data_IF_476571443542
#
_entry.id   IF_476571443542
#
_cell.length_a   1.000
_cell.length_b   1.000
_cell.length_c   1.000
_cell.angle_alpha   90.00
_cell.angle_beta   90.00
_cell.angle_gamma   90.00
#
_symmetry.space_group_name_H-M   'P 1'
#
loop_
_entity.id
_entity.type
_entity.pdbx_description
1 polymer ?
#
# COMPACT_ATOMS: atom_id res chain seq x y z
N UNK A 1 -17.03 8.71 -45.04
CA UNK A 1 -16.61 9.61 -43.85
C UNK A 1 -17.45 8.48 -42.31
N UNK A 2 -16.81 7.76 -41.84
CA UNK A 2 -16.95 6.62 -40.90
C UNK A 2 -16.29 7.39 -39.61
N UNK A 3 -16.98 8.36 -38.72
CA UNK A 3 -16.54 8.47 -37.35
C UNK A 3 -16.16 7.00 -36.68
N UNK A 4 -15.36 7.12 -36.24
CA UNK A 4 -14.52 6.28 -34.94
C UNK A 4 -15.11 6.90 -33.65
N UNK A 5 -16.74 5.81 -33.24
CA UNK A 5 -17.44 6.18 -32.04
C UNK A 5 -16.34 5.48 -31.18
N UNK A 6 -15.23 5.21 -30.89
CA UNK A 6 -14.63 4.54 -30.17
C UNK A 6 -14.05 5.50 -29.13
N UNK A 7 -13.28 6.76 -29.52
CA UNK A 7 -12.77 7.43 -28.62
C UNK A 7 -13.77 7.97 -27.83
N UNK A 8 -14.91 8.20 -28.19
CA UNK A 8 -15.48 9.45 -27.50
C UNK A 8 -16.24 8.32 -26.29
N UNK A 9 -16.07 6.98 -26.21
CA UNK A 9 -16.22 6.20 -24.74
C UNK A 9 -15.37 6.44 -24.16
N UNK A 10 -14.41 6.20 -24.61
CA UNK A 10 -13.49 6.27 -23.23
C UNK A 10 -12.70 7.32 -22.83
N UNK A 11 -13.10 8.73 -23.64
CA UNK A 11 -12.90 9.96 -22.65
C UNK A 11 -13.81 10.04 -21.25
N UNK A 12 -15.62 9.84 -21.70
CA UNK A 12 -16.52 9.71 -20.54
C UNK A 12 -16.02 8.65 -19.21
N UNK A 13 -15.80 7.85 -19.96
CA UNK A 13 -15.43 6.90 -18.65
C UNK A 13 -14.19 6.96 -18.11
N UNK A 14 -13.15 7.92 -18.34
CA UNK A 14 -12.06 8.61 -17.71
C UNK A 14 -12.26 9.55 -16.98
N UNK A 15 -13.08 10.38 -17.76
CA UNK A 15 -13.80 11.48 -16.59
C UNK A 15 -14.67 11.10 -15.53
N UNK A 16 -15.28 10.07 -16.13
CA UNK A 16 -16.57 9.38 -15.27
C UNK A 16 -15.68 8.78 -13.95
N UNK A 17 -14.81 7.87 -14.35
CA UNK A 17 -13.97 7.23 -13.05
C UNK A 17 -12.92 8.17 -12.31
N UNK A 18 -12.78 9.50 -12.68
CA UNK A 18 -11.61 10.37 -12.04
C UNK A 18 -13.33 11.01 -11.60
N UNK A 19 -14.38 11.71 -12.12
CA UNK A 19 -15.54 11.93 -11.21
C UNK A 19 -15.96 10.75 -10.03
N UNK A 20 -16.04 10.02 -9.85
CA UNK A 20 -16.20 8.57 -9.09
C UNK A 20 -15.35 8.73 -8.25
N UNK A 21 -13.78 8.56 -8.69
CA UNK A 21 -12.95 9.06 -7.36
C UNK A 21 -12.91 10.03 -6.85
N UNK A 22 -13.29 11.27 -7.42
CA UNK A 22 -13.58 12.76 -6.29
C UNK A 22 -14.59 12.39 -5.42
N UNK A 23 -15.44 11.72 -6.05
CA UNK A 23 -16.69 11.43 -5.32
C UNK A 23 -16.87 10.67 -4.24
N UNK A 24 -16.28 9.62 -4.41
CA UNK A 24 -15.60 8.18 -3.10
C UNK A 24 -14.38 9.69 -2.27
N UNK A 25 -13.73 10.01 -2.68
CA UNK A 25 -13.19 10.75 -1.61
C UNK A 25 -13.44 11.93 -1.11
N UNK A 26 -14.58 12.89 -1.70
CA UNK A 26 -15.17 13.97 -0.82
C UNK A 26 -16.26 13.25 -0.04
N UNK A 27 -16.72 11.68 0.06
CA UNK A 27 -17.94 10.97 0.67
C UNK A 27 -17.07 10.62 1.74
N UNK A 28 -14.93 10.87 1.78
CA UNK A 28 -14.56 10.41 3.21
C UNK A 28 -14.68 10.99 4.15
N UNK A 29 -15.77 11.32 5.31
CA UNK A 29 -16.23 11.41 6.62
C UNK A 29 -15.29 10.86 7.66
N UNK A 30 -14.70 11.85 8.32
CA UNK A 30 -13.35 11.60 9.14
C UNK A 30 -13.81 10.50 10.18
N UNK A 31 -14.90 9.50 9.92
CA UNK A 31 -15.25 8.16 10.75
C UNK A 31 -15.77 6.94 9.96
N UNK A 32 -15.46 6.84 9.07
CA UNK A 32 -15.63 5.26 7.85
C UNK A 32 -14.44 4.60 8.63
N UNK A 33 -14.96 2.99 8.69
CA UNK A 33 -13.51 1.91 9.03
C UNK A 33 -12.64 2.04 8.39
N UNK A 34 -12.46 2.47 7.23
CA UNK A 34 -10.96 2.89 5.95
C UNK A 34 -10.35 3.88 6.82
N UNK A 35 -10.90 5.08 6.95
CA UNK A 35 -9.77 5.74 8.01
C UNK A 35 -9.32 5.82 9.51
N UNK A 36 -10.30 4.97 10.29
CA UNK A 36 -10.06 4.61 11.45
C UNK A 36 -8.48 3.50 11.60
N UNK A 37 -8.83 2.73 10.23
CA UNK A 37 -7.36 1.74 9.98
C UNK A 37 -6.58 2.55 9.59
N UNK A 38 -6.55 3.23 8.54
CA UNK A 38 -5.03 4.21 8.00
C UNK A 38 -4.67 4.70 9.60
N UNK A 39 -5.79 5.47 10.42
CA UNK A 39 -5.12 5.96 11.74
C UNK A 39 -4.86 5.64 12.58
N UNK A 40 -4.90 4.09 12.92
CA UNK A 40 -4.60 2.87 14.14
C UNK A 40 -3.12 2.55 12.86
N UNK A 41 -3.08 2.26 11.73
CA UNK A 41 -1.74 1.85 11.02
C UNK A 41 -0.57 3.21 11.28
N UNK A 42 -0.58 4.12 11.70
CA UNK A 42 -0.16 5.43 11.62
C UNK A 42 0.31 5.39 12.73
N UNK A 43 -0.95 5.25 14.01
CA UNK A 43 -0.42 5.29 15.55
C UNK A 43 0.41 4.49 15.46
N UNK A 44 0.20 3.05 15.33
CA UNK A 44 1.06 1.79 15.40
C UNK A 44 2.67 2.20 14.86
N UNK A 45 2.46 2.55 14.03
CA UNK A 45 4.26 2.42 13.15
C UNK A 45 4.52 4.10 13.82
N UNK A 46 3.97 5.05 14.43
CA UNK A 46 4.19 6.49 15.30
C UNK A 46 5.36 5.82 16.73
N UNK A 47 4.78 4.55 17.34
CA UNK A 47 4.95 3.74 18.64
C UNK A 47 6.46 2.91 17.61
N UNK A 48 6.32 2.08 16.88
CA UNK A 48 7.77 1.32 16.61
C UNK A 48 8.69 2.18 15.83
N UNK A 49 8.62 3.32 15.17
CA UNK A 49 9.25 4.14 14.98
C UNK A 49 10.00 4.58 16.52
N UNK A 50 9.24 4.96 17.72
CA UNK A 50 9.57 5.68 18.86
C UNK A 50 10.15 4.34 19.47
N UNK A 51 10.72 3.15 19.36
CA UNK A 51 10.88 1.59 19.95
C UNK A 51 9.88 1.30 21.16
N UNK A 52 8.68 2.18 21.31
CA UNK A 52 7.97 1.54 21.85
C UNK A 52 6.87 -0.23 21.38
N UNK A 53 7.81 -1.06 21.16
CA UNK A 53 7.32 -2.29 20.25
C UNK A 53 5.89 -2.96 20.94
N UNK A 54 6.08 -3.04 22.12
CA UNK A 54 4.80 -2.98 23.17
C UNK A 54 3.81 -2.65 22.44
N UNK A 55 3.34 -0.62 22.91
CA UNK A 55 2.16 -0.28 22.41
C UNK A 55 1.80 -0.78 20.67
N UNK A 56 3.04 -0.45 20.19
CA UNK A 56 2.74 -1.18 18.93
C UNK A 56 1.80 -2.05 18.52
N UNK A 57 2.09 -3.05 19.25
CA UNK A 57 1.57 -4.57 19.17
C UNK A 57 0.42 -4.55 19.86
N UNK A 58 0.08 -3.83 20.61
CA UNK A 58 -1.35 -3.76 21.02
C UNK A 58 -2.26 -2.93 20.22
N UNK A 59 -1.60 -1.85 19.53
CA UNK A 59 -2.37 -1.56 18.45
C UNK A 59 -2.77 -2.15 17.39
N UNK A 60 -1.96 -2.53 17.09
CA UNK A 60 -1.93 -3.64 15.84
C UNK A 60 -2.79 -5.08 15.86
N UNK A 61 -2.76 -5.44 16.80
CA UNK A 61 -3.63 -6.63 17.63
C UNK A 61 -5.14 -6.03 17.66
N UNK A 62 -5.23 -4.38 18.12
CA UNK A 62 -6.86 -4.13 18.18
C UNK A 62 -6.94 -4.01 16.55
N UNK A 63 -6.25 -3.59 15.50
CA UNK A 63 -6.55 -3.41 14.48
C UNK A 63 -7.35 -4.67 14.10
N UNK A 64 -6.33 -5.91 14.35
CA UNK A 64 -6.50 -6.94 13.63
C UNK A 64 -7.85 -7.39 14.76
N UNK A 65 -8.34 -7.35 14.94
CA UNK A 65 -9.80 -7.64 15.70
C UNK A 65 -10.73 -6.83 15.14
N UNK A 66 -10.70 -5.83 14.69
CA UNK A 66 -11.74 -5.32 14.03
C UNK A 66 -11.47 -5.95 12.25
N UNK A 67 -10.45 -5.46 12.03
CA UNK A 67 -10.03 -6.08 10.30
C UNK A 67 -8.83 -7.16 10.65
N UNK A 68 -9.82 -8.39 10.19
CA UNK A 68 -8.56 -9.74 10.57
C UNK A 68 -8.07 -9.69 8.96
N UNK A 69 -8.24 -9.05 8.18
CA UNK A 69 -8.08 -8.70 6.32
C UNK A 69 -6.39 -8.17 6.50
N UNK A 70 -6.67 -7.23 7.10
CA UNK A 70 -4.95 -6.17 6.94
C UNK A 70 -3.90 -6.85 7.07
N UNK A 71 -3.74 -7.07 5.81
CA UNK A 71 -2.23 -7.06 5.76
C UNK A 71 -1.10 -6.17 5.92
N UNK A 72 -0.99 -5.25 6.19
CA UNK A 72 0.12 -4.38 6.80
C UNK A 72 -0.03 -4.50 8.45
N UNK A 73 -0.90 -4.76 9.14
CA UNK A 73 -0.92 -4.85 10.34
C UNK A 73 -0.42 -6.05 11.10
N UNK A 74 -0.75 -7.51 9.89
CA UNK A 74 -0.03 -8.81 9.92
C UNK A 74 1.40 -8.48 9.87
N UNK A 75 1.76 -7.44 8.74
CA UNK A 75 3.57 -7.69 8.69
C UNK A 75 4.11 -7.02 9.60
N UNK A 76 3.76 -5.99 10.02
CA UNK A 76 4.02 -4.55 11.38
C UNK A 76 4.22 -5.38 12.64
N UNK A 77 3.34 -6.66 12.79
CA UNK A 77 3.41 -7.97 13.82
C UNK A 77 4.12 -8.40 13.47
N UNK A 78 4.76 -9.26 12.22
CA UNK A 78 5.40 -9.96 12.49
C UNK A 78 7.38 -9.52 12.41
N UNK A 79 7.32 -8.17 11.66
CA UNK A 79 8.68 -7.34 11.78
C UNK A 79 8.58 -7.07 14.05
N UNK A 80 7.87 -7.09 14.53
CA UNK A 80 7.65 -6.71 16.24
C UNK A 80 7.72 -8.08 16.12
N UNK A 81 7.47 -9.61 16.15
CA UNK A 81 7.89 -10.90 16.81
C UNK A 81 9.34 -10.97 16.22
N UNK A 82 10.00 -10.60 15.04
CA UNK A 82 11.25 -11.01 14.56
C UNK A 82 12.23 -10.21 15.15
N UNK A 83 11.99 -8.70 15.68
CA UNK A 83 12.83 -7.41 16.68
C UNK A 83 12.82 -8.04 18.01
N UNK A 84 11.84 -9.45 18.50
CA UNK A 84 11.59 -9.74 20.17
C UNK A 84 12.78 -11.60 19.84
N UNK A 85 13.23 -11.89 18.46
CA UNK A 85 13.82 -12.90 18.73
C UNK A 85 12.91 -13.94 18.35
N UNK A 86 11.63 -14.24 17.77
CA UNK A 86 10.48 -14.94 17.25
C UNK A 86 10.53 -15.06 15.78
N UNK A 87 11.59 -15.55 15.24
CA UNK A 87 11.63 -15.90 13.94
C UNK A 87 10.61 -16.48 13.20
N UNK A 88 10.13 -17.59 14.06
CA UNK A 88 9.23 -18.61 13.72
C UNK A 88 7.35 -18.02 13.24
N UNK A 89 6.94 -17.24 14.41
CA UNK A 89 6.19 -16.68 14.47
C UNK A 89 6.34 -14.94 13.16
N UNK A 90 7.52 -14.67 13.46
CA UNK A 90 7.74 -13.30 12.15
C UNK A 90 7.59 -14.13 10.64
N UNK A 91 8.10 -15.11 10.43
CA UNK A 91 7.58 -15.66 9.21
C UNK A 91 6.29 -15.93 8.94
N UNK A 92 5.34 -16.75 9.66
CA UNK A 92 4.07 -16.88 9.80
C UNK A 92 3.12 -15.79 9.58
N UNK A 93 3.60 -14.65 10.46
CA UNK A 93 2.94 -13.38 10.29
C UNK A 93 3.21 -12.85 8.66
N UNK A 94 3.99 -12.62 8.44
CA UNK A 94 4.70 -12.23 7.02
C UNK A 94 4.01 -12.78 6.13
N UNK A 95 3.87 -14.43 5.75
CA UNK A 95 3.58 -15.24 4.75
C UNK A 95 1.63 -15.03 4.76
N UNK A 96 1.48 -14.98 5.93
CA UNK A 96 -0.18 -14.33 6.07
C UNK A 96 -0.51 -13.00 5.56
N UNK A 97 0.32 -12.29 5.80
CA UNK A 97 -0.01 -10.56 5.05
C UNK A 97 0.30 -10.95 3.68
N UNK A 98 1.40 -12.07 2.86
CA UNK A 98 1.54 -12.03 1.75
C UNK A 98 0.31 -12.31 0.96
N UNK A 99 -0.15 -13.92 1.67
CA UNK A 99 -1.35 -14.11 1.18
C UNK A 99 -2.46 -12.97 0.72
N UNK A 100 -2.61 -11.96 1.72
CA UNK A 100 -3.93 -11.22 1.35
C UNK A 100 -3.37 -10.12 0.63
N UNK A 101 -1.93 -9.57 0.41
CA UNK A 101 -1.83 -8.77 -0.78
C UNK A 101 -0.23 -9.16 -1.13
N UNK A 102 -0.92 -9.80 -2.56
CA UNK A 102 0.50 -11.13 -2.87
C UNK A 102 1.49 -10.27 -3.90
N UNK A 103 0.98 -8.74 -4.56
CA UNK A 103 1.82 -8.18 -4.97
C UNK A 103 2.71 -6.87 -4.05
N UNK A 104 2.87 -6.82 -2.73
CA UNK A 104 3.54 -6.15 -1.94
C UNK A 104 4.95 -6.65 -1.73
N UNK A 105 5.86 -5.82 -2.80
CA UNK A 105 7.20 -6.35 -2.74
C UNK A 105 7.87 -6.49 -1.55
N UNK A 106 7.31 -5.27 -0.61
CA UNK A 106 8.63 -5.28 1.16
C UNK A 106 7.95 -6.28 1.70
N UNK A 107 6.70 -7.21 1.64
CA UNK A 107 6.33 -8.26 2.20
C UNK A 107 7.73 -9.31 1.96
N UNK A 108 7.86 -9.38 0.49
CA UNK A 108 8.54 -10.61 0.28
C UNK A 108 10.41 -10.66 0.52
N UNK A 109 10.72 -9.19 -0.10
CA UNK A 109 12.10 -9.06 0.50
C UNK A 109 12.09 -9.09 2.19
N UNK A 110 11.59 -8.55 3.57
CA UNK A 110 11.69 -8.75 4.19
C UNK A 110 11.26 -10.01 5.21
N UNK A 111 10.68 -10.96 4.39
CA UNK A 111 10.78 -12.58 4.78
C UNK A 111 11.53 -12.97 4.20
N UNK A 112 12.46 -12.52 3.21
CA UNK A 112 13.68 -13.06 2.58
C UNK A 112 15.02 -12.56 3.47
N UNK A 113 15.15 -11.47 3.90
CA UNK A 113 16.08 -11.13 5.06
C UNK A 113 16.04 -12.08 6.03
N UNK A 114 14.70 -11.88 7.11
CA UNK A 114 14.15 -13.03 7.83
C UNK A 114 14.98 -14.42 7.61
N UNK A 115 14.65 -14.81 6.46
CA UNK A 115 15.02 -16.04 6.28
C UNK A 115 16.15 -16.25 5.96
N UNK A 116 17.02 -15.54 5.52
CA UNK A 116 19.01 -15.40 5.27
C UNK A 116 19.22 -15.58 6.67
N UNK A 117 18.92 -14.70 7.93
CA UNK A 117 19.27 -14.55 8.96
C UNK A 117 19.28 -16.06 9.88
N UNK A 118 18.52 -17.06 9.13
CA UNK A 118 18.13 -18.08 9.95
C UNK A 118 18.41 -18.91 8.94
N UNK A 119 19.36 -18.95 8.02
CA UNK A 119 20.31 -19.75 7.49
C UNK A 119 19.12 -20.73 6.32
N UNK A 120 18.38 -20.40 5.67
CA UNK A 120 17.50 -20.97 5.10
C UNK A 120 17.35 -20.10 3.62
N UNK A 121 18.66 -20.63 3.08
CA UNK A 121 19.02 -19.48 1.77
C UNK A 121 18.43 -20.26 1.04
N UNK A 122 17.94 -21.29 0.27
CA UNK A 122 16.57 -21.80 -0.33
C UNK A 122 15.47 -20.81 -0.77
N UNK A 123 14.71 -20.93 0.57
CA UNK A 123 13.60 -20.06 0.85
C UNK A 123 13.66 -18.83 0.75
N UNK A 124 14.81 -18.06 1.44
CA UNK A 124 15.06 -16.61 1.19
C UNK A 124 15.38 -16.57 -0.38
N UNK A 125 16.22 -17.26 -1.13
CA UNK A 125 16.31 -16.92 -2.42
C UNK A 125 14.86 -16.48 -3.22
N UNK A 126 14.00 -17.49 -3.02
CA UNK A 126 12.80 -17.73 -3.72
C UNK A 126 11.66 -16.82 -3.45
N UNK A 127 11.87 -16.14 -1.90
CA UNK A 127 10.89 -15.11 -1.93
C UNK A 127 11.29 -13.73 -2.89
N UNK A 128 12.92 -13.18 -2.15
CA UNK A 128 13.50 -12.32 -2.84
C UNK A 128 13.03 -12.39 -4.11
N UNK A 129 13.11 -13.08 -4.78
CA UNK A 129 12.89 -13.52 -6.83
C UNK A 129 11.32 -13.19 -6.90
N UNK A 130 10.45 -13.42 -6.17
CA UNK A 130 9.28 -13.28 -6.00
C UNK A 130 9.06 -11.53 -6.12
N UNK A 131 9.85 -11.12 -5.34
CA UNK A 131 9.90 -9.45 -4.45
C UNK A 131 10.14 -8.84 -5.99
N UNK A 132 11.27 -9.04 -6.70
CA UNK A 132 11.96 -8.69 -7.65
C UNK A 132 10.89 -8.84 -8.90
N UNK A 133 10.49 -9.57 -9.06
CA UNK A 133 9.26 -9.67 -9.80
C UNK A 133 7.90 -9.09 -10.05
N UNK A 134 7.66 -8.73 -8.65
CA UNK A 134 6.81 -7.75 -8.48
C UNK A 134 7.04 -6.45 -8.67
N UNK A 135 8.26 -6.08 -8.45
CA UNK A 135 8.87 -4.77 -8.15
C UNK A 135 8.73 -4.33 -10.01
N UNK A 136 9.41 -5.44 -10.86
CA UNK A 136 9.40 -5.17 -11.87
C UNK A 136 8.11 -4.92 -12.89
N UNK A 137 7.33 -5.76 -12.68
CA UNK A 137 5.68 -6.04 -13.03
C UNK A 137 5.36 -4.44 -12.91
N UNK A 138 5.91 -4.04 -11.47
CA UNK A 138 4.84 -2.55 -11.21
C UNK A 138 5.38 -1.51 -11.80
N UNK A 139 7.11 -1.18 -12.39
CA UNK A 139 7.75 -1.10 -12.78
C UNK A 139 7.13 -0.66 -14.24
N UNK A 140 7.40 -1.91 -14.85
CA UNK A 140 6.84 -1.62 -16.17
C UNK A 140 5.24 -1.18 -16.39
N UNK A 141 4.19 -1.06 -15.16
CA UNK A 141 3.01 -0.84 -15.84
C UNK A 141 3.20 0.92 -15.69
N UNK A 142 4.14 1.18 -14.76
CA UNK A 142 4.08 2.71 -14.43
C UNK A 142 4.79 3.37 -16.15
N UNK A 143 5.89 2.40 -16.21
CA UNK A 143 6.54 3.18 -17.59
C UNK A 143 5.23 3.34 -18.47
N UNK A 144 4.59 2.25 -18.73
CA UNK A 144 3.36 1.93 -19.52
C UNK A 144 2.31 3.19 -19.48
N UNK A 145 2.26 3.69 -18.38
CA UNK A 145 1.27 4.70 -17.67
C UNK A 145 2.04 5.99 -18.32
N UNK A 146 3.40 6.08 -17.85
CA UNK A 146 4.17 7.53 -18.46
C UNK A 146 4.14 7.56 -20.30
N UNK A 147 4.26 6.36 -20.83
CA UNK A 147 3.50 6.58 -22.26
C UNK A 147 2.62 6.86 -22.63
N UNK A 148 1.68 7.34 -21.92
CA UNK A 148 -0.22 7.63 -22.25
C UNK A 148 -0.16 8.88 -22.13
N UNK A 149 -0.11 9.86 -23.40
CA UNK A 149 -0.47 11.21 -23.06
C UNK A 149 -1.03 12.50 -22.15
N UNK A 150 -2.20 11.11 -21.96
CA UNK A 150 -3.22 11.82 -20.71
C UNK A 150 -2.83 11.76 -19.35
N UNK A 151 -1.95 10.45 -19.27
CA UNK A 151 -1.18 10.95 -18.35
C UNK A 151 -0.82 12.11 -17.45
N UNK A 152 -0.07 13.05 -18.01
CA UNK A 152 0.08 13.65 -17.82
C UNK A 152 -0.61 15.03 -17.30
N UNK A 153 -1.61 15.15 -18.44
CA UNK A 153 -2.63 15.50 -18.24
C UNK A 153 -3.48 15.73 -16.53
N UNK A 154 -3.60 14.35 -16.33
CA UNK A 154 -4.25 13.81 -14.82
C UNK A 154 -3.17 14.31 -13.62
N UNK A 155 -1.82 14.55 -13.80
CA UNK A 155 -0.98 14.60 -12.86
C UNK A 155 -1.18 16.03 -12.85
N UNK A 156 -1.41 17.07 -13.97
CA UNK A 156 -1.60 18.55 -14.21
C UNK A 156 -2.56 18.92 -13.05
N UNK A 157 -3.87 18.23 -13.53
CA UNK A 157 -4.46 18.68 -12.83
C UNK A 157 -4.95 17.96 -11.29
N UNK A 158 -3.98 16.65 -10.59
CA UNK A 158 -4.05 16.95 -9.26
C UNK A 158 -2.88 17.90 -8.51
N UNK A 159 -1.68 18.70 -9.48
CA UNK A 159 -0.76 19.33 -8.93
C UNK A 159 -1.12 20.58 -8.83
N UNK A 160 -2.39 21.25 -9.96
CA UNK A 160 -3.05 22.71 -9.55
C UNK A 160 -3.80 22.68 -8.42
N UNK A 161 -4.68 21.37 -8.20
CA UNK A 161 -5.50 21.74 -7.25
C UNK A 161 -5.00 21.58 -5.66
N UNK A 162 -3.67 20.81 -5.40
CA UNK A 162 -3.02 20.97 -4.71
C UNK A 162 -2.14 22.64 -4.13
N UNK A 163 -1.69 23.27 -5.56
CA UNK A 163 -1.30 24.36 -4.78
C UNK A 163 -2.49 25.50 -4.81
N UNK A 164 -3.54 25.48 -5.61
CA UNK A 164 -4.76 26.20 -5.17
C UNK A 164 -5.16 26.30 -3.66
N UNK A 165 -5.49 25.37 -3.07
CA UNK A 165 -5.39 25.06 -1.64
C UNK A 165 -4.48 25.54 -0.77
N UNK A 166 -3.28 25.55 -1.12
CA UNK A 166 -1.78 25.93 -0.07
C UNK A 166 -2.06 27.43 0.11
N UNK A 167 -2.99 28.33 -1.48
CA UNK A 167 -2.24 29.78 -1.61
C UNK A 167 -3.67 29.96 -0.85
N UNK A 168 -4.66 29.34 -0.53
CA UNK A 168 -6.15 29.85 -0.06
C UNK A 168 -6.01 29.78 1.58
N UNK A 169 -4.70 29.23 2.06
CA UNK A 169 -4.50 29.29 3.91
C UNK A 169 -3.05 30.38 3.76
N UNK A 170 -2.92 31.02 2.68
CA UNK A 170 -2.04 32.40 3.51
C UNK A 170 -2.50 33.57 3.37
N UNK A 171 -3.61 34.16 2.99
CA UNK A 171 -4.70 35.16 3.07
C UNK A 171 -5.21 34.96 4.57
#
# INVERSE_FOLDING_TARGET
>A
MIYNNNLVYSLVDINFAVYLCKLLMAQHTPNTPLTMQGELLAIGAKYQKAGQTQQAKIIYNKLLKFDPTCAPARYRLGIIHFLKGDPIGAIKLIDSAIVLQPDNTIYYMSLGKILQIENRSGEANAALRKGMINFLNITQIIARLHSVPEYYSVLTILRTDDISAVQKHRN
#
